data_IF_593966586218
#
_entry.id   IF_593966586218
#
_cell.length_a   1.000
_cell.length_b   1.000
_cell.length_c   1.000
_cell.angle_alpha   90.00
_cell.angle_beta   90.00
_cell.angle_gamma   90.00
#
_symmetry.space_group_name_H-M   'P 1'
#
loop_
_entity.id
_entity.type
_entity.pdbx_description
1 polymer ?
#
# COMPACT_ATOMS: atom_id res chain seq x y z
N UNK A 1 -14.73 21.14 17.94
CA UNK A 1 -15.16 19.85 17.27
C UNK A 1 -14.58 20.34 16.13
N UNK A 2 -13.73 19.19 16.24
CA UNK A 2 -13.01 18.64 14.99
C UNK A 2 -13.31 18.30 13.93
N UNK A 3 -14.15 18.21 12.92
CA UNK A 3 -14.56 17.60 11.63
C UNK A 3 -13.94 16.94 10.78
N UNK A 4 -13.72 15.10 11.90
CA UNK A 4 -12.57 14.33 10.90
C UNK A 4 -13.44 14.13 9.67
N UNK A 5 -13.33 14.68 8.22
CA UNK A 5 -13.74 14.68 6.83
C UNK A 5 -12.61 13.39 6.42
N UNK A 6 -13.76 12.19 6.67
CA UNK A 6 -13.32 10.86 6.30
C UNK A 6 -13.39 10.84 4.55
N UNK A 7 -11.45 11.18 3.88
CA UNK A 7 -11.15 11.57 2.94
C UNK A 7 -11.66 9.97 2.20
N UNK A 8 -12.79 9.72 1.32
CA UNK A 8 -12.97 8.67 0.37
C UNK A 8 -12.02 8.81 -0.50
N UNK A 9 -11.24 7.42 -0.32
CA UNK A 9 -10.01 6.66 -0.94
C UNK A 9 -10.63 6.73 -2.81
N UNK A 10 -9.88 8.08 -3.31
CA UNK A 10 -10.25 8.21 -4.79
C UNK A 10 -9.25 7.23 -5.53
N UNK A 11 -10.32 6.41 -6.12
CA UNK A 11 -8.80 5.73 -7.49
C UNK A 11 -8.92 6.03 -8.17
N UNK A 12 -7.55 6.42 -8.54
CA UNK A 12 -6.49 7.37 -9.67
C UNK A 12 -5.90 6.17 -10.34
N UNK A 13 -6.58 6.00 -11.75
CA UNK A 13 -5.54 5.01 -12.63
C UNK A 13 -4.32 5.51 -13.35
N UNK A 14 -3.60 4.61 -14.20
CA UNK A 14 -2.31 5.25 -14.65
C UNK A 14 -1.99 6.22 -15.54
N UNK A 15 -2.89 6.91 -15.91
CA UNK A 15 -2.89 7.75 -16.48
C UNK A 15 -2.94 9.33 -16.01
N UNK A 16 -3.81 9.79 -14.62
CA UNK A 16 -3.78 10.59 -14.02
C UNK A 16 -2.42 9.98 -13.05
N UNK A 17 -2.10 9.46 -12.92
CA UNK A 17 -0.77 9.25 -11.84
C UNK A 17 0.56 10.05 -12.70
N UNK A 18 0.49 9.44 -14.07
CA UNK A 18 1.18 9.98 -14.97
C UNK A 18 1.27 11.68 -15.16
N UNK A 19 0.35 12.46 -14.98
CA UNK A 19 -0.20 13.62 -14.35
C UNK A 19 0.47 14.17 -13.51
N UNK A 20 -0.19 13.86 -12.72
CA UNK A 20 0.01 13.71 -11.13
C UNK A 20 1.60 13.98 -10.74
N UNK A 21 2.57 12.77 -11.41
CA UNK A 21 3.78 12.74 -11.41
C UNK A 21 4.57 14.30 -12.42
N UNK A 22 4.03 14.77 -13.53
CA UNK A 22 4.29 15.60 -14.10
C UNK A 22 4.43 16.99 -13.87
N UNK A 23 3.05 17.04 -12.83
CA UNK A 23 3.31 17.85 -11.93
C UNK A 23 4.12 18.26 -11.18
N UNK A 24 4.16 17.30 -10.23
CA UNK A 24 5.49 17.01 -9.73
C UNK A 24 6.55 17.48 -9.90
N UNK A 25 7.35 16.93 -11.06
CA UNK A 25 8.51 17.18 -11.92
C UNK A 25 8.85 19.11 -12.32
N UNK A 26 7.42 19.80 -12.20
CA UNK A 26 7.40 21.25 -12.56
C UNK A 26 7.01 22.48 -11.28
N UNK A 27 7.16 21.50 -10.21
CA UNK A 27 6.92 22.00 -8.80
C UNK A 27 7.74 22.42 -8.36
N UNK A 28 8.97 22.51 -8.19
CA UNK A 28 10.32 22.56 -7.35
C UNK A 28 9.68 21.74 -5.82
N UNK A 29 8.88 21.58 -5.73
CA UNK A 29 8.50 21.11 -4.30
C UNK A 29 9.10 19.83 -3.40
N UNK A 30 9.25 19.64 -2.41
CA UNK A 30 9.18 17.99 -2.02
C UNK A 30 8.42 17.58 -1.72
N UNK A 31 9.05 15.95 -2.08
CA UNK A 31 7.84 15.00 -2.00
C UNK A 31 6.74 15.06 -1.24
N UNK A 32 6.77 15.25 0.57
CA UNK A 32 6.55 15.60 1.68
C UNK A 32 5.24 17.21 1.23
N UNK A 33 5.69 17.88 0.49
CA UNK A 33 4.72 19.16 0.53
C UNK A 33 4.30 18.88 -0.87
N UNK A 34 4.09 18.06 -1.35
CA UNK A 34 3.59 18.03 -2.67
C UNK A 34 2.52 17.44 -2.28
N UNK A 35 2.87 15.73 -1.80
CA UNK A 35 1.64 14.65 -0.96
C UNK A 35 0.73 15.53 -0.05
N UNK A 36 1.11 16.49 0.97
CA UNK A 36 0.35 16.97 1.33
C UNK A 36 -0.80 17.74 0.70
N UNK A 37 -0.45 18.76 -0.47
CA UNK A 37 -1.06 19.86 -1.28
C UNK A 37 -1.99 18.96 -1.99
N UNK A 38 -1.75 17.45 -2.63
CA UNK A 38 -2.37 16.68 -3.62
C UNK A 38 -3.10 16.16 -2.84
N UNK A 39 -3.31 16.21 -1.52
CA UNK A 39 -3.74 15.43 -0.61
C UNK A 39 -3.60 13.77 -1.13
N UNK A 40 -2.77 13.10 -0.86
CA UNK A 40 -2.30 11.80 -1.73
C UNK A 40 -0.86 11.15 -0.27
N UNK A 41 -0.77 9.90 -0.28
CA UNK A 41 0.01 9.19 0.41
C UNK A 41 1.29 9.59 -0.11
N UNK A 42 2.59 9.56 1.20
CA UNK A 42 4.33 9.42 0.57
C UNK A 42 4.43 7.92 -0.14
N UNK A 43 3.85 6.95 0.36
CA UNK A 43 3.50 5.54 0.17
C UNK A 43 3.43 5.22 -1.31
N UNK A 44 2.07 6.03 -1.78
CA UNK A 44 1.24 5.89 -3.13
C UNK A 44 2.21 6.56 -4.04
N UNK A 45 2.91 7.61 -3.75
CA UNK A 45 3.40 8.70 -4.68
C UNK A 45 4.63 7.87 -5.05
N UNK A 46 5.46 7.52 -4.02
CA UNK A 46 6.91 6.59 -4.52
C UNK A 46 6.38 5.12 -5.01
N UNK A 47 5.31 4.49 -4.80
CA UNK A 47 4.82 3.35 -5.55
C UNK A 47 4.54 3.23 -7.43
N UNK A 48 3.48 5.01 -7.42
CA UNK A 48 3.04 4.77 -8.52
C UNK A 48 4.07 5.94 -9.23
N UNK A 49 5.27 6.41 -8.76
CA UNK A 49 6.66 6.39 -9.54
C UNK A 49 7.31 5.86 -9.73
N UNK A 50 7.78 4.62 -9.01
CA UNK A 50 8.27 2.91 -9.50
C UNK A 50 7.55 2.52 -10.25
N UNK A 51 6.01 2.55 -10.34
CA UNK A 51 5.69 1.57 -11.29
C UNK A 51 5.57 1.82 -12.42
N UNK A 52 5.17 3.45 -12.87
CA UNK A 52 5.13 4.37 -14.05
C UNK A 52 6.56 4.73 -14.91
N UNK A 53 7.86 4.55 -13.94
CA UNK A 53 9.34 4.41 -14.36
C UNK A 53 9.63 3.01 -14.90
N UNK A 54 9.03 1.99 -14.18
CA UNK A 54 8.96 0.38 -14.81
C UNK A 54 8.42 0.23 -15.85
N UNK A 55 7.51 1.59 -17.24
CA UNK A 55 6.67 1.67 -17.53
C UNK A 55 7.40 1.26 -19.15
N UNK A 56 8.67 1.22 -19.30
CA UNK A 56 9.44 0.09 -20.67
C UNK A 56 9.56 -1.19 -20.05
N UNK A 57 8.40 -1.84 -20.23
CA UNK A 57 8.47 -3.37 -20.08
C UNK A 57 9.88 -4.04 -18.82
N UNK A 58 9.12 -3.74 -17.71
CA UNK A 58 9.38 -4.84 -16.41
C UNK A 58 8.28 -5.35 -16.27
N UNK A 59 7.66 -6.39 -17.25
CA UNK A 59 7.58 -7.71 -16.71
C UNK A 59 7.78 -8.20 -15.54
N UNK A 60 7.99 -8.67 -14.46
CA UNK A 60 8.81 -9.02 -13.39
C UNK A 60 9.80 -9.93 -14.11
N UNK A 61 11.02 -9.81 -14.42
CA UNK A 61 12.05 -10.80 -15.24
C UNK A 61 12.13 -11.83 -14.24
N UNK A 62 11.46 -12.99 -14.67
CA UNK A 62 10.83 -13.75 -14.11
C UNK A 62 11.70 -14.94 -13.39
N UNK A 63 12.43 -14.09 -12.20
CA UNK A 63 13.05 -14.60 -11.10
C UNK A 63 13.20 -16.10 -11.47
N UNK A 64 14.37 -16.71 -11.79
CA UNK A 64 14.46 -17.84 -12.25
C UNK A 64 14.01 -18.84 -11.30
N UNK A 65 12.92 -19.59 -11.50
CA UNK A 65 12.08 -20.22 -10.74
C UNK A 65 12.40 -20.59 -9.31
N UNK A 66 12.35 -19.80 -8.37
CA UNK A 66 12.89 -19.82 -7.05
C UNK A 66 12.68 -21.42 -6.96
N UNK A 67 13.18 -22.56 -6.59
CA UNK A 67 12.66 -23.81 -7.02
C UNK A 67 11.76 -24.41 -5.69
N UNK A 68 10.74 -24.62 -6.26
CA UNK A 68 9.94 -24.83 -5.26
C UNK A 68 10.11 -25.81 -4.26
N UNK A 69 10.22 -25.58 -3.21
CA UNK A 69 11.23 -26.55 -2.20
C UNK A 69 9.46 -26.93 -1.58
N UNK A 70 8.52 -27.89 -1.81
CA UNK A 70 7.61 -28.83 -1.39
C UNK A 70 7.88 -28.75 0.05
N UNK A 71 7.51 -28.48 1.46
CA UNK A 71 7.79 -28.63 2.50
C UNK A 71 7.02 -29.66 3.07
N UNK A 72 6.52 -30.46 2.36
CA UNK A 72 5.26 -31.40 2.87
C UNK A 72 3.85 -30.83 2.65
N UNK A 73 3.17 -31.80 3.36
CA UNK A 73 1.68 -31.56 3.22
C UNK A 73 1.59 -30.88 4.94
N UNK A 74 1.56 -29.75 5.33
CA UNK A 74 1.35 -29.35 6.41
C UNK A 74 0.07 -29.52 6.76
N UNK A 75 -0.31 -30.30 7.79
CA UNK A 75 -1.58 -31.04 8.52
C UNK A 75 -2.21 -29.34 8.50
N UNK A 76 -3.53 -29.53 7.40
CA UNK A 76 -4.57 -28.21 8.19
C UNK A 76 -5.20 -29.39 9.49
N UNK A 77 -5.22 -29.28 10.51
CA UNK A 77 -5.71 -29.39 11.19
C UNK A 77 -6.96 -28.57 11.12
N UNK A 78 -8.65 -29.44 10.46
CA UNK A 78 -9.96 -28.47 10.60
C UNK A 78 -9.66 -27.37 11.79
N UNK A 79 -9.17 -26.54 11.53
CA UNK A 79 -8.70 -25.30 12.96
C UNK A 79 -10.46 -25.03 12.98
N UNK A 80 -10.49 -25.61 14.08
CA UNK A 80 -11.81 -25.19 15.16
C UNK A 80 -11.44 -23.94 15.27
N UNK A 81 -12.91 -22.94 14.41
CA UNK A 81 -12.00 -21.45 14.35
C UNK A 81 -11.37 -20.96 15.61
N UNK A 82 -9.85 -21.09 15.06
CA UNK A 82 -8.72 -20.77 16.29
C UNK A 82 -9.19 -19.29 16.57
N UNK A 83 -9.46 -18.79 17.64
CA UNK A 83 -10.48 -17.75 18.39
C UNK A 83 -8.60 -17.09 17.84
N UNK A 84 -8.97 -15.80 17.23
CA UNK A 84 -7.44 -15.32 16.89
C UNK A 84 -8.20 -14.06 17.44
N UNK A 85 -7.11 -13.25 18.37
CA UNK A 85 -7.37 -11.55 19.06
C UNK A 85 -5.43 -11.02 18.29
N UNK A 86 -5.74 -10.44 17.51
CA UNK A 86 -5.08 -8.90 17.29
C UNK A 86 -5.56 -7.85 17.93
N UNK A 87 -4.20 -7.27 18.76
CA UNK A 87 -3.65 -6.01 18.69
C UNK A 87 -2.85 -5.22 17.94
N UNK A 88 -3.59 -4.09 17.47
CA UNK A 88 -2.55 -3.23 16.58
C UNK A 88 -2.52 -1.95 16.85
N UNK A 89 -1.46 -1.60 17.65
CA UNK A 89 -1.09 0.25 17.54
C UNK A 89 -1.25 0.79 16.66
N UNK A 90 -1.49 1.66 16.27
CA UNK A 90 -1.68 2.66 15.47
C UNK A 90 -1.06 3.88 15.76
N UNK A 91 -0.72 3.95 16.65
CA UNK A 91 -0.01 5.31 17.18
C UNK A 91 -0.64 6.28 17.66
N UNK A 92 -0.10 7.37 18.57
CA UNK A 92 -0.83 8.55 19.32
C UNK A 92 -1.60 8.14 20.29
N UNK A 93 -1.62 6.81 20.58
CA UNK A 93 -2.31 6.40 22.25
C UNK A 93 -3.49 5.65 21.29
N UNK A 94 -3.96 5.20 19.94
CA UNK A 94 -4.85 4.62 19.43
C UNK A 94 -4.31 2.85 19.11
N UNK A 95 -5.34 2.22 19.78
CA UNK A 95 -4.83 0.59 19.92
C UNK A 95 -6.27 -0.13 18.76
N UNK A 96 -6.15 -1.00 18.54
CA UNK A 96 -7.28 -1.53 17.85
C UNK A 96 -7.26 -3.54 18.01
N UNK A 97 -8.00 -3.26 18.62
CA UNK A 97 -8.53 -4.87 19.02
C UNK A 97 -9.37 -5.64 18.06
N UNK A 98 -9.21 -6.53 17.54
CA UNK A 98 -9.46 -7.83 16.76
C UNK A 98 -10.28 -9.11 17.26
N UNK A 99 -11.35 -9.43 17.46
CA UNK A 99 -11.39 -11.01 18.06
C UNK A 99 -11.97 -11.43 16.42
N UNK A 100 -11.61 -12.49 16.46
CA UNK A 100 -12.79 -13.50 15.44
C UNK A 100 -12.71 -15.03 16.24
N UNK A 101 -14.34 -15.19 16.71
CA UNK A 101 -14.79 -16.09 17.50
C UNK A 101 -15.34 -17.26 16.18
#
# INVERSE_FOLDING_TARGET
MEKTTRRLRVKRGAEQWRVLLSRFDGSGLSVAEFCAREGISDTSFHRWRSRLRAGGSSKPERAAPAAFLDVGVLRRESSSAARLELTLDLGGGLQLFLVRG
#
